data_IF_079930646798
#
_entry.id   IF_079930646798
#
_cell.length_a   1.000
_cell.length_b   1.000
_cell.length_c   1.000
_cell.angle_alpha   90.00
_cell.angle_beta   90.00
_cell.angle_gamma   90.00
#
_symmetry.space_group_name_H-M   'P 1'
#
loop_
_entity.id
_entity.type
_entity.pdbx_description
1 polymer ?
#
# COMPACT_ATOMS: atom_id res chain seq x y z
N UNK A 1 -0.23 0.65 4.72
CA UNK A 1 1.18 -0.09 4.55
C UNK A 1 1.17 -0.74 3.72
N UNK A 2 2.34 -0.75 3.70
CA UNK A 2 3.45 -1.66 1.79
C UNK A 2 4.32 -2.87 2.70
N UNK A 3 4.32 -3.65 2.23
CA UNK A 3 5.02 -4.60 2.79
C UNK A 3 6.26 -4.64 1.59
N UNK A 4 6.26 -3.74 0.52
CA UNK A 4 7.11 -3.73 -0.55
C UNK A 4 6.94 -5.42 -1.49
N UNK A 5 8.19 -4.97 -2.76
CA UNK A 5 7.45 -6.17 -3.33
C UNK A 5 8.35 -7.72 -2.97
N UNK A 6 7.58 -8.67 -2.69
CA UNK A 6 8.09 -9.94 -2.31
C UNK A 6 7.79 -11.37 -3.22
N UNK A 7 8.78 -11.12 -4.01
CA UNK A 7 8.14 -12.06 -5.24
C UNK A 7 7.67 -13.41 -4.51
N UNK A 8 8.87 -14.02 -3.47
CA UNK A 8 8.41 -15.14 -3.12
C UNK A 8 6.89 -15.53 -2.30
N UNK A 9 6.16 -14.65 -2.24
CA UNK A 9 4.69 -14.66 -2.08
C UNK A 9 4.17 -15.44 -3.27
N UNK A 10 2.62 -16.25 -2.79
CA UNK A 10 2.00 -17.02 -3.87
C UNK A 10 1.11 -16.24 -4.71
N UNK A 11 1.43 -14.87 -4.54
CA UNK A 11 0.25 -13.48 -5.00
C UNK A 11 0.40 -13.95 -6.74
N UNK A 12 1.24 -13.94 -7.47
CA UNK A 12 1.86 -14.17 -8.91
C UNK A 12 0.78 -15.31 -9.08
N UNK A 13 0.68 -15.95 -8.34
CA UNK A 13 0.17 -17.75 -8.80
C UNK A 13 -0.90 -18.04 -9.95
N UNK A 14 -1.65 -16.91 -9.89
CA UNK A 14 -2.85 -16.79 -11.27
C UNK A 14 -1.98 -16.25 -12.39
N UNK A 15 -0.90 -15.61 -12.62
CA UNK A 15 -0.44 -14.66 -13.95
C UNK A 15 -0.09 -15.87 -14.46
N UNK A 16 -0.33 -16.18 -15.81
CA UNK A 16 0.25 -16.61 -17.13
C UNK A 16 1.61 -16.08 -17.16
N UNK A 17 2.18 -16.69 -18.24
CA UNK A 17 3.96 -16.83 -18.47
C UNK A 17 4.26 -15.47 -19.16
N UNK A 18 2.86 -14.98 -19.73
CA UNK A 18 2.91 -13.69 -20.34
C UNK A 18 2.86 -12.19 -19.84
N UNK A 19 1.87 -12.49 -18.66
CA UNK A 19 1.88 -11.19 -17.60
C UNK A 19 2.86 -11.54 -16.68
N UNK A 20 3.85 -12.38 -16.17
CA UNK A 20 4.89 -12.52 -15.44
C UNK A 20 6.01 -12.11 -16.37
N UNK A 21 6.17 -12.35 -17.65
CA UNK A 21 7.04 -11.36 -18.35
C UNK A 21 6.67 -10.27 -18.68
N UNK A 22 5.47 -9.59 -18.44
CA UNK A 22 5.23 -8.17 -18.55
C UNK A 22 6.04 -7.58 -16.80
N UNK A 23 6.13 -8.26 -16.44
CA UNK A 23 6.26 -7.83 -14.94
C UNK A 23 7.99 -6.69 -14.78
N UNK A 24 7.91 -5.16 -14.73
CA UNK A 24 8.54 -4.78 -14.23
C UNK A 24 9.97 -4.93 -13.57
N UNK A 25 9.78 -6.15 -12.63
CA UNK A 25 10.67 -6.41 -11.96
C UNK A 25 11.82 -7.78 -13.31
N UNK A 26 11.41 -8.21 -13.90
CA UNK A 26 12.46 -8.60 -14.92
C UNK A 26 12.97 -8.01 -15.94
N UNK A 27 12.60 -6.78 -16.15
CA UNK A 27 13.81 -5.98 -16.97
C UNK A 27 14.63 -5.02 -16.56
N UNK A 28 13.59 -4.19 -15.47
CA UNK A 28 14.57 -3.23 -15.16
C UNK A 28 15.42 -3.51 -14.07
N UNK A 29 16.38 -3.02 -13.73
CA UNK A 29 18.10 -3.32 -13.37
C UNK A 29 18.01 -3.08 -11.61
N UNK A 30 16.62 -1.99 -11.54
CA UNK A 30 16.46 -1.62 -10.24
C UNK A 30 15.32 -1.76 -9.67
N UNK A 31 15.17 -2.95 -9.42
CA UNK A 31 13.77 -3.12 -8.84
C UNK A 31 14.31 -3.82 -7.11
N UNK A 32 14.05 -2.96 -6.29
CA UNK A 32 14.06 -3.27 -4.92
C UNK A 32 13.23 -4.59 -4.60
N UNK A 33 13.86 -5.90 -4.38
CA UNK A 33 12.70 -7.02 -3.66
C UNK A 33 13.25 -6.88 -2.25
N UNK A 34 11.83 -7.56 -1.67
CA UNK A 34 12.08 -7.95 -0.16
C UNK A 34 12.07 -9.49 -0.17
N UNK A 35 12.95 -9.77 0.88
CA UNK A 35 12.49 -11.94 1.37
C UNK A 35 10.75 -11.24 2.12
N UNK A 36 10.00 -12.57 3.07
CA UNK A 36 8.91 -12.82 3.73
C UNK A 36 9.27 -11.69 4.85
N UNK A 37 10.62 -12.17 5.46
CA UNK A 37 11.00 -11.42 6.84
C UNK A 37 10.78 -9.63 6.94
N UNK A 38 11.88 -9.17 5.88
CA UNK A 38 11.58 -8.16 5.22
C UNK A 38 10.06 -7.57 4.67
N UNK A 39 9.22 -8.07 4.41
CA UNK A 39 8.00 -7.94 3.97
C UNK A 39 6.93 -7.80 5.31
N UNK A 40 7.38 -8.94 6.15
CA UNK A 40 6.30 -8.29 7.65
C UNK A 40 6.67 -7.41 8.21
N UNK A 41 8.30 -6.82 8.11
CA UNK A 41 8.64 -5.70 9.17
C UNK A 41 8.05 -4.51 9.02
N UNK A 42 7.46 -4.11 7.96
CA UNK A 42 6.90 -3.26 8.21
C UNK A 42 5.62 -3.02 9.05
N UNK A 43 5.04 -4.12 9.13
CA UNK A 43 3.50 -4.77 9.47
C UNK A 43 3.94 -4.63 11.05
N UNK A 44 5.16 -5.29 11.67
CA UNK A 44 5.90 -5.45 12.74
C UNK A 44 5.90 -3.92 13.43
N UNK A 45 6.87 -2.99 12.92
CA UNK A 45 7.27 -1.83 13.06
C UNK A 45 5.84 -1.34 13.25
N UNK A 46 4.44 -1.29 12.33
CA UNK A 46 3.52 -0.15 12.62
C UNK A 46 2.60 -0.62 13.94
N UNK A 47 2.65 -2.15 14.20
CA UNK A 47 1.78 -2.27 15.29
C UNK A 47 2.59 -2.14 17.08
N UNK A 48 4.14 -2.03 16.71
CA UNK A 48 5.29 -1.77 17.81
C UNK A 48 5.31 -0.63 17.81
N UNK A 49 5.68 0.51 16.68
CA UNK A 49 6.55 1.55 17.12
C UNK A 49 5.60 2.74 17.72
N UNK A 50 6.47 2.84 18.80
CA UNK A 50 6.16 4.32 19.50
C UNK A 50 6.14 5.39 18.72
N UNK A 51 6.57 5.98 17.58
CA UNK A 51 6.74 7.05 16.65
C UNK A 51 5.20 6.89 15.91
N UNK A 52 4.47 5.91 16.25
CA UNK A 52 3.33 5.88 15.91
C UNK A 52 2.09 6.62 16.73
N UNK A 53 2.40 6.53 18.32
CA UNK A 53 1.25 7.16 19.09
C UNK A 53 1.40 8.65 18.68
N UNK A 54 -0.33 8.24 18.99
CA UNK A 54 -1.29 9.46 18.38
C UNK A 54 -1.38 9.80 17.32
N UNK A 55 -0.89 9.02 16.00
CA UNK A 55 -0.76 9.14 14.35
C UNK A 55 -1.62 8.05 13.70
N UNK A 56 -3.18 8.19 14.08
CA UNK A 56 -4.04 7.13 13.35
C UNK A 56 -3.90 7.81 11.98
N UNK A 57 -4.08 6.70 10.95
CA UNK A 57 -4.71 7.12 9.51
C UNK A 57 -3.60 7.39 8.54
N UNK A 58 -2.29 7.11 8.93
CA UNK A 58 -0.78 7.64 8.16
C UNK A 58 -0.74 5.93 7.23
N UNK A 59 0.21 6.39 6.36
CA UNK A 59 0.50 4.82 5.57
C UNK A 59 1.95 4.83 5.89
N UNK A 60 2.14 3.66 6.01
CA UNK A 60 3.70 3.12 6.52
C UNK A 60 4.09 2.49 5.65
N UNK A 61 5.47 2.60 5.22
CA UNK A 61 6.55 1.67 3.95
C UNK A 61 7.64 1.47 4.78
N UNK A 62 8.46 0.96 4.26
CA UNK A 62 10.08 0.27 4.60
C UNK A 62 10.76 0.99 6.35
N UNK A 63 9.28 0.66 7.09
CA UNK A 63 9.35 0.56 9.01
C UNK A 63 9.69 2.57 9.43
N UNK A 64 8.62 3.09 8.28
CA UNK A 64 8.58 4.68 8.09
C UNK A 64 7.35 5.04 7.78
N UNK A 65 6.91 6.15 8.60
CA UNK A 65 5.78 6.57 7.73
C UNK A 65 6.03 7.30 6.37
N UNK A 66 5.37 7.05 5.70
CA UNK A 66 5.37 7.35 4.06
C UNK A 66 5.40 8.91 3.77
N UNK A 67 5.82 9.72 2.64
CA UNK A 67 5.60 10.87 2.96
C UNK A 67 4.58 11.30 2.05
N UNK A 68 3.38 12.03 2.08
CA UNK A 68 3.05 12.96 0.60
C UNK A 68 3.28 13.46 -0.01
N UNK A 69 3.59 13.20 -1.44
CA UNK A 69 3.96 13.86 -2.64
C UNK A 69 2.97 14.03 -3.63
N UNK A 70 3.28 14.75 -4.36
CA UNK A 70 2.08 15.27 -5.89
C UNK A 70 1.99 13.83 -6.34
N UNK A 71 0.79 14.39 -7.26
CA UNK A 71 0.61 13.09 -8.16
C UNK A 71 1.81 12.52 -8.94
N UNK A 72 2.00 12.98 -9.93
CA UNK A 72 3.31 13.12 -10.84
C UNK A 72 4.37 12.52 -10.36
N UNK A 73 4.47 12.39 -8.91
CA UNK A 73 5.91 12.29 -8.20
C UNK A 73 6.84 10.78 -8.69
N UNK A 74 8.00 10.66 -8.76
CA UNK A 74 8.61 9.61 -9.36
C UNK A 74 9.15 8.71 -7.88
N UNK A 75 8.81 9.38 -6.45
CA UNK A 75 8.82 9.15 -5.43
C UNK A 75 8.08 7.21 -5.12
N UNK A 76 8.47 6.15 -5.09
CA UNK A 76 8.50 5.06 -4.58
C UNK A 76 7.78 5.16 -3.38
N UNK A 77 6.75 3.99 -2.72
CA UNK A 77 6.47 3.94 -1.08
C UNK A 77 5.81 5.19 -0.63
N UNK A 78 5.64 6.00 -1.58
CA UNK A 78 4.97 6.92 -0.72
C UNK A 78 3.29 7.60 -0.99
N UNK A 79 2.81 8.32 -0.92
CA UNK A 79 1.55 8.52 -0.93
C UNK A 79 1.27 10.03 -1.61
N UNK A 80 0.35 9.09 -2.64
CA UNK A 80 -0.14 10.38 -3.53
C UNK A 80 -0.93 11.78 -2.90
N UNK A 81 -0.75 12.71 -3.30
CA UNK A 81 -2.13 13.98 -3.00
C UNK A 81 -3.53 13.61 -2.80
N UNK A 82 -3.97 13.57 -4.05
CA UNK A 82 -5.67 12.52 -3.97
C UNK A 82 -5.73 11.26 -3.28
N UNK A 83 -4.69 10.66 -2.11
CA UNK A 83 -5.00 9.30 -1.61
C UNK A 83 -5.81 9.98 -0.06
N UNK A 84 -4.81 10.90 -0.31
CA UNK A 84 -5.46 11.56 1.67
C UNK A 84 -6.63 12.31 1.21
N UNK A 85 -7.47 12.92 -0.30
CA UNK A 85 -8.08 13.92 -0.47
C UNK A 85 -9.40 13.16 0.90
N UNK A 86 -10.23 13.64 1.18
CA UNK A 86 -11.25 13.62 1.78
C UNK A 86 -12.15 13.43 0.96
N UNK A 87 -12.33 14.19 -0.06
CA UNK A 87 -13.71 14.10 -0.48
C UNK A 87 -13.68 13.14 -1.10
N UNK A 88 -12.70 12.65 -1.59
CA UNK A 88 -12.47 10.91 -2.75
C UNK A 88 -13.12 9.71 -1.51
N UNK A 89 -12.25 10.21 -0.14
CA UNK A 89 -12.80 9.22 0.86
C UNK A 89 -14.02 9.15 0.96
N UNK A 90 -14.83 9.94 1.32
CA UNK A 90 -16.42 9.98 1.35
C UNK A 90 -16.75 9.74 0.41
N UNK A 91 -16.32 10.37 -0.66
CA UNK A 91 -17.59 9.68 -2.09
C UNK A 91 -17.30 8.19 -2.48
N UNK A 92 -16.19 7.99 -2.32
CA UNK A 92 -16.02 5.95 -2.44
C UNK A 92 -16.98 5.25 -1.32
N UNK A 93 -17.02 5.78 0.17
CA UNK A 93 -17.62 5.26 0.90
C UNK A 93 -19.18 5.53 0.88
N UNK A 94 -19.67 6.20 0.38
CA UNK A 94 -20.98 6.61 -0.17
C UNK A 94 -21.07 5.67 -1.51
N UNK A 95 -20.80 5.37 -2.34
CA UNK A 95 -20.55 4.39 -3.17
C UNK A 95 -20.45 2.69 -2.62
N UNK A 96 -19.88 2.90 -1.97
CA UNK A 96 -19.69 1.19 -1.55
C UNK A 96 -20.94 1.01 -0.39
N UNK A 97 -21.59 1.75 0.03
CA UNK A 97 -22.76 1.86 1.14
C UNK A 97 -23.52 1.19 -0.28
N UNK A 98 -24.06 1.83 -1.29
CA UNK A 98 -25.18 1.83 -2.58
C UNK A 98 -24.23 0.56 -3.11
N UNK A 99 -23.43 -0.02 -3.37
CA UNK A 99 -22.86 -1.14 -3.88
C UNK A 99 -23.37 -2.07 -2.95
N UNK A 100 -23.17 -2.06 -1.29
CA UNK A 100 -23.20 -3.63 -0.93
C UNK A 100 -24.32 -3.63 -0.04
N UNK A 101 -25.36 -2.53 -0.06
CA UNK A 101 -26.15 -2.11 0.83
C UNK A 101 -26.28 -2.37 2.46
N UNK A 102 -24.85 -2.05 2.81
CA UNK A 102 -24.66 -2.05 4.04
C UNK A 102 -24.12 -0.61 4.50
N UNK A 103 -24.38 -0.38 5.44
CA UNK A 103 -24.45 0.96 5.74
C UNK A 103 -23.23 1.23 7.56
N UNK A 104 -22.58 2.23 7.69
CA UNK A 104 -21.66 2.40 8.82
C UNK A 104 -22.60 3.19 9.93
N UNK A 105 -22.90 2.18 10.95
CA UNK A 105 -23.51 2.95 11.77
C UNK A 105 -22.98 3.78 13.27
N UNK A 106 -21.80 4.31 12.76
CA UNK A 106 -21.36 5.30 13.56
C UNK A 106 -20.53 5.26 15.04
N UNK A 107 -20.31 3.64 15.56
CA UNK A 107 -20.15 3.44 16.82
C UNK A 107 -18.70 3.61 16.71
#
# INVERSE_FOLDING_TARGET
MHPGRIPSTALKRSLTFKELLAMPLLWFNKVYVKNIQEGAATQVWAALSSQLDGKGGVYCADCDISPVVASDSPLPNSVRDYAVDPGFAKHLWTLREKMTGIEWLGR
#
